data_IF_684020719092
#
_entry.id   IF_684020719092
#
_cell.length_a   1.000
_cell.length_b   1.000
_cell.length_c   1.000
_cell.angle_alpha   90.00
_cell.angle_beta   90.00
_cell.angle_gamma   90.00
#
_symmetry.space_group_name_H-M   'P 1'
#
loop_
_entity.id
_entity.type
_entity.pdbx_description
1 polymer ?
#
# COMPACT_ATOMS: atom_id res chain seq x y z
N UNK A 1 -31.72 14.30 -21.88
CA UNK A 1 -31.58 15.08 -20.58
C UNK A 1 -31.98 15.18 -19.66
N UNK A 2 -31.37 14.12 -18.58
CA UNK A 2 -31.98 13.64 -17.10
C UNK A 2 -32.31 14.72 -16.17
N UNK A 3 -33.45 15.04 -16.27
CA UNK A 3 -34.01 15.90 -15.60
C UNK A 3 -34.34 14.80 -14.14
N UNK A 4 -33.98 15.91 -12.77
CA UNK A 4 -34.57 15.06 -11.79
C UNK A 4 -33.51 14.23 -10.69
N UNK A 5 -32.45 14.39 -10.70
CA UNK A 5 -31.66 13.64 -9.75
C UNK A 5 -31.46 14.72 -8.79
N UNK A 6 -32.17 14.42 -7.40
CA UNK A 6 -32.33 14.99 -6.19
C UNK A 6 -31.00 14.47 -5.35
N UNK A 7 -29.61 15.98 -5.56
CA UNK A 7 -28.64 15.85 -4.55
C UNK A 7 -29.26 15.19 -2.85
N UNK A 8 -28.64 14.16 -3.15
CA UNK A 8 -29.25 13.64 -1.27
C UNK A 8 -27.80 14.27 -0.54
N UNK A 9 -28.49 14.87 0.85
CA UNK A 9 -27.62 14.87 1.57
C UNK A 9 -26.33 14.05 2.36
N UNK A 10 -25.35 14.10 2.63
CA UNK A 10 -25.14 12.98 3.46
C UNK A 10 -25.65 12.36 4.75
N UNK A 11 -26.51 11.26 4.92
CA UNK A 11 -26.67 10.76 5.86
C UNK A 11 -26.00 11.31 7.41
N UNK A 12 -24.96 11.46 6.69
CA UNK A 12 -24.07 11.50 8.33
C UNK A 12 -23.71 12.70 8.67
N UNK A 13 -23.81 13.21 9.88
CA UNK A 13 -23.44 14.57 10.67
C UNK A 13 -21.66 14.72 10.58
N UNK A 14 -21.22 15.99 10.63
CA UNK A 14 -20.02 16.08 10.25
C UNK A 14 -19.74 17.27 11.69
N UNK A 15 -18.85 17.45 12.67
CA UNK A 15 -18.50 18.62 13.11
C UNK A 15 -16.83 18.77 12.99
N UNK A 16 -16.95 19.59 13.42
CA UNK A 16 -15.12 20.14 13.84
C UNK A 16 -14.58 19.81 15.12
N UNK A 17 -13.33 19.27 14.66
CA UNK A 17 -12.44 19.12 15.68
C UNK A 17 -11.43 19.70 15.48
N UNK A 18 -10.89 19.27 17.01
CA UNK A 18 -9.18 19.87 17.23
C UNK A 18 -9.23 21.29 17.13
N UNK A 19 -8.25 22.24 17.26
CA UNK A 19 -7.82 23.80 17.42
C UNK A 19 -8.25 23.69 16.48
N UNK A 20 -7.90 22.96 14.79
CA UNK A 20 -7.66 23.33 13.66
C UNK A 20 -9.24 23.85 13.03
N UNK A 21 -10.12 22.87 13.61
CA UNK A 21 -11.33 23.04 13.26
C UNK A 21 -11.89 21.95 12.26
N UNK A 22 -10.94 21.01 11.74
CA UNK A 22 -11.18 20.00 10.28
C UNK A 22 -13.11 19.67 10.90
N UNK A 23 -13.67 19.50 10.04
CA UNK A 23 -14.76 18.65 9.77
C UNK A 23 -14.46 17.32 9.41
N UNK A 24 -14.60 16.56 10.35
CA UNK A 24 -14.72 15.13 10.47
C UNK A 24 -16.37 14.66 11.18
N UNK A 25 -16.59 13.25 10.08
CA UNK A 25 -17.62 12.19 10.42
C UNK A 25 -18.01 11.61 11.63
N UNK A 26 -18.69 12.04 12.63
CA UNK A 26 -18.87 11.09 13.26
C UNK A 26 -18.85 9.60 13.46
N UNK A 27 -19.14 9.17 12.27
CA UNK A 27 -18.37 8.19 11.83
C UNK A 27 -17.03 7.19 12.10
N UNK A 28 -16.39 8.47 11.98
CA UNK A 28 -15.12 8.19 12.68
C UNK A 28 -14.43 8.67 13.85
N UNK A 29 -14.83 8.23 15.13
CA UNK A 29 -14.63 9.30 16.87
C UNK A 29 -13.29 9.13 17.16
N UNK A 30 -12.98 8.02 16.49
CA UNK A 30 -11.11 8.03 17.23
C UNK A 30 -10.33 8.68 16.46
N UNK A 31 -10.62 8.47 14.76
CA UNK A 31 -9.83 9.40 13.91
C UNK A 31 -9.95 11.06 14.23
N UNK A 32 -10.96 11.69 14.88
CA UNK A 32 -11.34 13.03 14.92
C UNK A 32 -10.81 13.44 16.37
N UNK A 33 -10.48 12.61 17.04
CA UNK A 33 -9.34 12.66 18.41
C UNK A 33 -7.87 13.33 17.90
N UNK A 34 -7.59 13.04 16.89
CA UNK A 34 -6.00 13.47 15.93
C UNK A 34 -6.15 14.90 14.93
N UNK A 35 -7.41 15.29 14.59
CA UNK A 35 -7.92 16.37 13.78
C UNK A 35 -6.39 17.09 13.56
N UNK A 36 -6.05 17.95 14.53
CA UNK A 36 -4.56 18.90 14.61
C UNK A 36 -3.31 18.13 14.13
N UNK A 37 -3.28 16.88 14.00
CA UNK A 37 -2.38 15.92 13.28
C UNK A 37 -2.54 15.80 11.83
N UNK A 38 -3.74 15.85 11.81
CA UNK A 38 -4.20 15.50 10.23
C UNK A 38 -4.10 16.79 9.14
N UNK A 39 -3.21 16.07 7.84
CA UNK A 39 -3.14 17.09 6.48
C UNK A 39 -4.31 16.71 5.67
N UNK A 40 -5.37 17.65 5.52
CA UNK A 40 -6.50 17.49 4.84
C UNK A 40 -6.51 17.97 3.26
N UNK A 41 -6.18 17.12 2.23
CA UNK A 41 -5.92 17.68 0.66
C UNK A 41 -7.21 17.83 0.27
N UNK A 42 -7.69 18.87 -0.12
CA UNK A 42 -8.72 18.87 -1.01
C UNK A 42 -8.73 19.64 -2.28
N UNK A 43 -7.60 19.67 -3.02
CA UNK A 43 -7.39 20.13 -4.24
C UNK A 43 -7.13 18.84 -5.25
N UNK A 44 -7.49 17.55 -4.58
CA UNK A 44 -7.81 16.45 -5.71
C UNK A 44 -8.83 16.66 -6.24
N UNK A 45 -8.44 16.22 -7.85
CA UNK A 45 -9.51 16.32 -9.28
C UNK A 45 -9.47 15.53 -9.88
N UNK A 46 -10.22 14.73 -10.37
CA UNK A 46 -10.69 13.61 -11.85
C UNK A 46 -11.50 14.38 -12.65
N UNK A 47 -11.70 13.76 -13.89
CA UNK A 47 -12.19 13.93 -14.92
C UNK A 47 -12.91 12.68 -15.36
N UNK A 48 -11.95 11.87 -14.67
CA UNK A 48 -12.48 9.84 -14.91
C UNK A 48 -14.06 9.91 -14.40
N UNK A 49 -14.92 9.53 -15.24
CA UNK A 49 -16.24 8.82 -15.11
C UNK A 49 -16.01 7.45 -14.50
N UNK A 50 -15.12 6.25 -14.75
CA UNK A 50 -15.01 5.59 -14.60
C UNK A 50 -14.11 5.37 -13.41
N UNK A 51 -15.01 4.51 -12.50
CA UNK A 51 -14.68 4.05 -11.00
C UNK A 51 -13.38 3.27 -10.69
N UNK A 52 -12.57 1.94 -12.12
CA UNK A 52 -11.46 1.41 -11.74
C UNK A 52 -10.15 2.33 -11.87
N UNK A 53 -10.51 3.20 -12.67
CA UNK A 53 -9.28 4.22 -13.76
C UNK A 53 -9.48 5.37 -12.44
N UNK A 54 -10.37 5.98 -12.37
CA UNK A 54 -10.51 7.50 -11.11
C UNK A 54 -9.73 6.41 -9.70
N UNK A 55 -9.48 5.30 -8.97
CA UNK A 55 -8.93 4.40 -8.09
C UNK A 55 -7.79 4.81 -8.11
N UNK A 56 -7.14 4.02 -9.71
CA UNK A 56 -5.90 3.97 -9.80
C UNK A 56 -5.47 5.59 -10.22
N UNK A 57 -5.91 6.35 -10.60
CA UNK A 57 -5.20 7.95 -11.01
C UNK A 57 -5.29 8.46 -9.37
N UNK A 58 -6.52 8.08 -8.31
CA UNK A 58 -6.40 8.50 -7.18
C UNK A 58 -4.83 8.17 -6.30
N UNK A 59 -4.49 6.69 -6.53
CA UNK A 59 -3.31 6.33 -6.19
C UNK A 59 -2.25 6.55 -6.79
N UNK A 60 -2.33 6.96 -8.03
CA UNK A 60 -1.04 6.55 -8.63
C UNK A 60 -0.33 8.31 -9.33
N UNK A 61 -1.68 8.95 -9.47
CA UNK A 61 -1.74 10.19 -10.04
C UNK A 61 -1.98 9.64 -11.56
N UNK A 62 -2.09 9.05 -12.37
CA UNK A 62 -1.79 8.67 -13.69
C UNK A 62 -2.93 7.30 -13.67
N UNK A 63 -3.91 7.06 -14.62
CA UNK A 63 -4.54 5.59 -14.78
C UNK A 63 -3.78 5.44 -16.39
N UNK A 64 -3.54 5.67 -17.13
CA UNK A 64 -2.88 5.19 -18.47
C UNK A 64 -1.88 4.20 -18.40
N UNK A 65 -0.91 4.97 -17.38
CA UNK A 65 0.35 4.62 -17.38
C UNK A 65 0.96 4.28 -16.16
N UNK A 66 1.72 2.62 -16.06
CA UNK A 66 2.06 2.18 -14.77
C UNK A 66 3.21 3.32 -14.22
N UNK A 67 2.54 3.91 -12.79
CA UNK A 67 3.44 4.76 -11.55
C UNK A 67 3.29 4.06 -10.59
N UNK A 68 4.42 4.15 -9.61
CA UNK A 68 4.16 4.17 -8.69
C UNK A 68 3.14 4.98 -7.93
N UNK A 69 2.31 4.21 -6.40
CA UNK A 69 1.22 4.23 -5.63
C UNK A 69 2.27 5.67 -5.00
N UNK A 70 1.36 6.33 -4.36
CA UNK A 70 1.62 7.43 -3.14
C UNK A 70 2.51 6.87 -2.53
N UNK A 71 1.49 5.31 -2.00
CA UNK A 71 2.23 4.95 -0.43
C UNK A 71 3.74 4.59 -0.68
N UNK A 72 3.73 4.02 -1.96
CA UNK A 72 5.09 3.40 -2.34
C UNK A 72 6.13 5.17 -3.17
N UNK A 73 5.71 6.19 -3.06
CA UNK A 73 6.50 7.42 -3.05
C UNK A 73 6.75 7.53 -1.85
N UNK A 74 6.23 7.81 -0.96
CA UNK A 74 5.99 8.03 0.19
C UNK A 74 7.24 7.21 1.15
N UNK A 75 7.08 5.99 1.38
CA UNK A 75 8.00 4.55 1.40
C UNK A 75 9.43 4.88 0.90
N UNK A 76 9.17 5.03 -0.37
CA UNK A 76 10.54 5.69 -1.32
C UNK A 76 11.29 6.63 -0.97
N UNK A 77 10.28 7.88 -0.18
CA UNK A 77 10.83 9.16 -0.23
C UNK A 77 11.61 9.43 0.91
N UNK A 78 10.44 8.85 2.62
CA UNK A 78 10.67 9.17 3.77
C UNK A 78 11.47 7.71 4.29
N UNK A 79 11.83 6.70 4.13
CA UNK A 79 12.33 5.28 4.31
C UNK A 79 10.74 4.59 5.06
N UNK A 80 11.62 3.64 6.03
CA UNK A 80 10.95 3.55 7.42
C UNK A 80 11.75 3.63 8.21
N UNK A 81 11.15 3.71 10.17
CA UNK A 81 12.28 3.72 11.27
C UNK A 81 11.27 1.91 11.55
N UNK A 82 10.70 1.02 11.11
CA UNK A 82 10.53 -0.38 10.82
C UNK A 82 11.32 -1.13 10.61
N UNK A 83 12.21 -1.58 10.51
CA UNK A 83 13.34 -2.81 9.78
C UNK A 83 12.66 -4.23 10.14
N UNK A 84 11.57 -4.06 10.63
CA UNK A 84 11.34 -6.10 11.09
C UNK A 84 9.41 -5.67 10.29
N UNK A 85 8.98 -4.77 9.95
CA UNK A 85 7.28 -5.04 9.33
C UNK A 85 7.62 -4.20 7.80
N UNK A 86 6.70 -4.59 7.40
CA UNK A 86 6.25 -3.62 5.83
C UNK A 86 5.91 -2.14 6.02
N UNK A 87 7.16 -1.15 5.54
CA UNK A 87 7.03 0.24 5.69
C UNK A 87 5.60 0.47 5.10
N UNK A 88 4.83 -0.32 3.80
CA UNK A 88 3.49 -0.18 3.00
C UNK A 88 2.55 -1.12 3.14
N UNK A 89 1.49 -0.78 3.72
CA UNK A 89 0.40 -1.96 3.45
C UNK A 89 -0.48 -1.58 2.94
N UNK A 90 -1.71 -2.78 2.74
CA UNK A 90 -2.84 -2.51 2.27
C UNK A 90 -3.67 -3.39 2.55
N UNK A 91 -5.36 -2.90 3.18
CA UNK A 91 -5.59 -3.86 3.64
C UNK A 91 -7.25 -3.92 3.18
N UNK A 92 -7.04 -5.38 2.97
CA UNK A 92 -8.18 -6.20 1.76
C UNK A 92 -8.66 -5.43 0.64
N UNK A 93 -7.40 -4.97 -0.19
CA UNK A 93 -7.61 -4.33 -1.35
C UNK A 93 -8.42 -5.10 -2.40
N UNK A 94 -8.93 -4.15 -2.80
CA UNK A 94 -10.17 -4.52 -4.35
C UNK A 94 -9.68 -5.23 -5.63
N UNK A 95 -9.58 -6.46 -6.13
CA UNK A 95 -9.03 -6.73 -7.05
C UNK A 95 -9.66 -6.37 -8.03
N UNK A 96 -10.91 -5.77 -8.37
CA UNK A 96 -11.54 -5.65 -9.81
C UNK A 96 -11.20 -4.25 -9.64
N UNK A 97 -10.50 -3.41 -9.37
CA UNK A 97 -10.67 -1.65 -9.30
C UNK A 97 -9.16 -1.45 -9.39
N UNK A 98 -8.69 -1.75 -10.32
CA UNK A 98 -7.39 -1.49 -10.54
C UNK A 98 -6.44 -2.44 -9.91
N UNK A 99 -7.01 -3.18 -8.83
CA UNK A 99 -6.09 -4.49 -8.07
C UNK A 99 -4.90 -3.34 -7.45
N UNK A 100 -3.26 -4.18 -8.14
CA UNK A 100 -2.47 -4.01 -7.28
C UNK A 100 -1.62 -2.91 -8.19
N UNK A 101 -1.99 -1.81 -8.91
CA UNK A 101 -1.57 -0.89 -9.13
C UNK A 101 -1.98 0.10 -7.92
N UNK A 102 -2.57 0.05 -7.74
CA UNK A 102 -3.29 1.05 -6.14
C UNK A 102 -2.22 0.99 -5.17
N UNK A 103 -1.30 0.27 -5.27
CA UNK A 103 -0.56 0.05 -4.19
C UNK A 103 0.91 -0.60 -4.47
N UNK A 104 1.14 -0.60 -6.31
CA UNK A 104 2.52 -0.83 -6.85
C UNK A 104 3.51 0.37 -6.64
N UNK A 105 4.77 -0.50 -6.38
CA UNK A 105 6.08 0.17 -6.60
C UNK A 105 6.23 0.63 -7.92
N UNK A 106 5.79 0.12 -8.71
CA UNK A 106 6.09 -0.17 -10.60
C UNK A 106 7.31 0.05 -11.19
N UNK A 107 8.13 1.10 -11.61
CA UNK A 107 9.82 1.26 -11.35
C UNK A 107 10.47 1.58 -10.37
N UNK A 108 9.86 1.97 -8.95
CA UNK A 108 10.98 1.90 -7.71
C UNK A 108 11.01 0.33 -7.50
N UNK A 109 12.19 -0.02 -6.98
CA UNK A 109 12.35 -0.99 -6.09
C UNK A 109 11.63 -1.68 -4.95
N UNK A 110 11.40 -3.31 -5.76
CA UNK A 110 10.27 -4.38 -4.96
C UNK A 110 10.33 -3.75 -4.29
N UNK A 111 11.34 -3.65 -2.79
CA UNK A 111 11.48 -3.72 -1.28
C UNK A 111 9.74 -2.13 -1.33
N UNK A 112 9.34 -1.33 -2.05
CA UNK A 112 8.50 -0.43 -2.14
C UNK A 112 7.34 -0.61 -2.44
N UNK A 113 7.34 -2.02 -2.69
CA UNK A 113 6.04 -2.99 -2.94
C UNK A 113 4.60 -2.93 -1.81
N UNK A 114 3.41 -2.48 -1.94
CA UNK A 114 2.70 -2.67 -0.53
C UNK A 114 2.48 -3.67 -0.64
N UNK A 115 2.28 -4.20 0.61
CA UNK A 115 1.91 -5.55 1.46
C UNK A 115 0.64 -5.38 1.90
N UNK A 116 -0.21 -6.48 1.06
CA UNK A 116 -1.60 -6.83 0.99
C UNK A 116 -1.67 -7.55 2.09
N UNK A 117 -2.75 -7.33 2.81
CA UNK A 117 -3.51 -7.80 4.09
C UNK A 117 -4.57 -8.29 4.43
N UNK A 118 -5.08 -9.73 3.76
CA UNK A 118 -6.58 -10.26 3.61
C UNK A 118 -6.72 -9.79 2.17
N UNK A 119 -8.02 -10.17 1.72
CA UNK A 119 -8.39 -10.03 0.39
C UNK A 119 -9.94 -9.03 0.59
N UNK A 120 -10.14 -8.26 -0.46
CA UNK A 120 -11.37 -8.27 -0.80
C UNK A 120 -12.45 -9.15 -0.27
N UNK A 121 -14.15 -8.87 0.30
CA UNK A 121 -14.98 -9.78 0.95
C UNK A 121 -14.57 -10.75 2.05
N UNK A 122 -13.51 -10.86 2.61
CA UNK A 122 -13.08 -11.54 3.85
C UNK A 122 -13.06 -10.84 5.39
N UNK A 123 -13.38 -11.31 6.28
CA UNK A 123 -13.70 -10.70 7.39
C UNK A 123 -12.29 -10.28 7.95
N UNK A 124 -12.18 -8.99 8.32
CA UNK A 124 -11.02 -8.40 8.73
C UNK A 124 -10.12 -9.22 9.89
N UNK A 125 -11.00 -9.83 10.92
CA UNK A 125 -10.15 -10.64 11.81
C UNK A 125 -9.73 -11.96 11.35
N UNK A 126 -9.77 -12.09 10.12
CA UNK A 126 -9.02 -13.49 8.94
C UNK A 126 -8.44 -13.15 8.61
N UNK A 127 -8.06 -11.97 8.01
CA UNK A 127 -6.76 -10.98 7.06
C UNK A 127 -5.90 -11.39 7.87
N UNK A 128 -5.26 -12.43 6.99
CA UNK A 128 -3.45 -12.57 7.05
C UNK A 128 -2.55 -12.07 6.00
N UNK A 129 -1.46 -11.77 6.16
CA UNK A 129 -0.59 -11.83 5.35
C UNK A 129 0.00 -13.35 4.77
N UNK A 130 -0.18 -13.23 3.50
CA UNK A 130 0.37 -14.95 2.69
C UNK A 130 1.46 -15.37 3.02
N UNK A 131 1.24 -16.60 3.00
CA UNK A 131 3.08 -17.43 3.55
C UNK A 131 3.92 -17.06 4.40
N UNK A 132 3.80 -16.18 5.35
CA UNK A 132 4.38 -15.90 6.50
C UNK A 132 4.52 -17.55 7.24
N UNK A 133 3.71 -17.92 7.56
CA UNK A 133 4.05 -19.31 8.37
C UNK A 133 4.69 -20.61 7.33
N UNK A 134 5.56 -20.96 7.35
CA UNK A 134 6.41 -22.02 7.20
C UNK A 134 6.43 -23.79 8.01
N UNK A 135 5.55 -24.55 8.11
CA UNK A 135 5.33 -25.63 8.86
C UNK A 135 5.86 -26.52 8.09
N UNK A 136 7.04 -26.88 7.54
CA UNK A 136 7.73 -27.56 6.22
C UNK A 136 9.09 -27.80 6.78
N UNK A 137 9.87 -26.02 7.05
CA UNK A 137 10.74 -26.35 7.20
C UNK A 137 11.15 -25.35 8.32
N UNK A 138 12.20 -26.08 9.17
CA UNK A 138 13.19 -25.40 10.71
C UNK A 138 13.56 -23.88 10.40
N UNK A 139 13.74 -22.91 11.42
CA UNK A 139 14.30 -21.69 10.93
C UNK A 139 15.52 -21.79 10.04
N UNK A 140 16.35 -22.45 10.70
CA UNK A 140 18.11 -22.99 10.20
C UNK A 140 17.87 -23.08 8.77
N UNK A 141 17.46 -24.33 8.37
CA UNK A 141 16.70 -24.91 7.19
C UNK A 141 16.42 -23.39 6.36
N UNK A 142 15.53 -22.74 6.32
CA UNK A 142 14.72 -21.74 5.61
C UNK A 142 16.10 -20.72 6.08
N UNK A 143 16.95 -20.03 6.91
CA UNK A 143 17.81 -19.17 6.53
C UNK A 143 18.47 -19.93 5.60
N UNK A 144 19.25 -20.96 5.62
CA UNK A 144 20.22 -21.20 4.37
C UNK A 144 19.82 -21.51 3.13
N UNK A 145 18.50 -21.71 2.53
CA UNK A 145 17.45 -22.07 1.59
C UNK A 145 17.83 -19.73 0.91
N UNK A 146 17.48 -19.18 2.01
CA UNK A 146 17.67 -17.84 1.76
C UNK A 146 18.90 -17.43 1.16
N UNK A 147 19.84 -17.41 1.97
CA UNK A 147 21.59 -17.27 2.00
C UNK A 147 21.83 -17.57 0.53
N UNK A 148 21.78 -18.71 0.28
CA UNK A 148 21.94 -19.35 -1.36
C UNK A 148 20.98 -18.44 -2.04
N UNK A 149 19.77 -17.96 -1.61
CA UNK A 149 18.90 -17.24 -2.86
C UNK A 149 19.72 -15.96 -3.08
N UNK A 150 20.14 -15.31 -1.61
CA UNK A 150 20.83 -14.17 -2.30
C UNK A 150 22.06 -13.99 -2.69
N UNK A 151 23.13 -15.05 -2.47
CA UNK A 151 24.06 -15.42 -2.86
C UNK A 151 24.28 -15.37 -4.43
N UNK A 152 22.89 -16.31 -4.90
CA UNK A 152 23.36 -16.56 -6.68
C UNK A 152 22.32 -14.61 -6.74
N UNK A 153 21.68 -14.15 -6.07
CA UNK A 153 21.10 -12.90 -6.64
C UNK A 153 22.31 -11.39 -6.81
N UNK A 154 23.15 -11.93 -5.65
CA UNK A 154 24.36 -10.94 -5.15
C UNK A 154 25.30 -11.23 -6.80
N UNK A 155 25.31 -12.43 -7.15
CA UNK A 155 26.25 -12.80 -8.17
C UNK A 155 25.88 -12.47 -9.39
N UNK A 156 24.51 -12.10 -9.52
CA UNK A 156 24.07 -11.23 -10.81
C UNK A 156 23.85 -10.41 -10.66
N UNK A 157 23.63 -9.81 -9.45
CA UNK A 157 24.46 -8.33 -9.40
C UNK A 157 25.88 -7.63 -9.50
N UNK A 158 26.72 -8.55 -9.34
CA UNK A 158 28.06 -8.36 -9.67
C UNK A 158 28.09 -8.44 -11.63
N UNK A 159 27.46 -9.18 -11.90
CA UNK A 159 27.59 -9.67 -13.54
C UNK A 159 26.96 -9.16 -14.34
N UNK A 160 26.45 -8.08 -13.82
CA UNK A 160 25.59 -7.43 -14.91
C UNK A 160 26.00 -5.47 -14.34
N UNK A 161 25.12 -4.53 -14.90
CA UNK A 161 25.14 -3.33 -14.49
C UNK A 161 24.31 -2.82 -13.25
N UNK A 162 24.93 -1.85 -12.21
CA UNK A 162 23.42 -2.15 -11.13
C UNK A 162 22.17 -2.02 -11.03
N UNK A 163 21.33 -3.22 -11.37
CA UNK A 163 19.97 -3.06 -11.18
C UNK A 163 18.90 -2.65 -9.98
N UNK A 164 18.35 -1.79 -9.73
CA UNK A 164 17.92 -1.21 -8.65
C UNK A 164 16.81 -2.37 -7.98
N UNK A 165 16.25 -2.99 -9.43
CA UNK A 165 15.36 -3.98 -9.06
C UNK A 165 15.77 -5.41 -8.63
N UNK A 166 17.61 -5.69 -8.67
CA UNK A 166 17.42 -6.97 -8.08
C UNK A 166 18.06 -6.44 -6.91
N UNK A 167 18.22 -5.65 -6.62
CA UNK A 167 18.79 -5.36 -4.70
C UNK A 167 17.01 -5.10 -4.46
N UNK A 168 16.07 -4.35 -4.89
CA UNK A 168 14.66 -4.53 -4.05
C UNK A 168 14.31 -6.04 -3.96
N UNK A 169 14.49 -7.11 -4.57
CA UNK A 169 13.64 -8.22 -4.58
C UNK A 169 14.65 -8.95 -3.47
N UNK A 170 16.01 -8.71 -3.54
CA UNK A 170 16.86 -9.06 -2.36
C UNK A 170 16.36 -8.90 -0.85
N UNK A 171 16.06 -7.19 -0.89
CA UNK A 171 15.52 -6.78 0.39
C UNK A 171 14.16 -7.66 0.74
N UNK A 172 13.24 -7.72 -0.47
CA UNK A 172 11.73 -8.03 -0.34
C UNK A 172 12.04 -9.63 0.43
N UNK A 173 12.83 -10.51 -0.20
CA UNK A 173 13.05 -11.75 0.51
C UNK A 173 13.62 -11.84 2.21
N UNK A 174 14.43 -10.64 2.13
CA UNK A 174 14.81 -10.67 4.10
C UNK A 174 13.89 -10.49 4.78
N UNK A 175 13.19 -9.13 4.46
CA UNK A 175 12.08 -8.52 5.19
C UNK A 175 10.54 -9.60 5.22
N UNK A 176 10.49 -10.63 4.61
CA UNK A 176 9.78 -11.63 4.32
C UNK A 176 10.24 -12.90 5.14
N UNK A 177 11.38 -12.95 5.62
CA UNK A 177 11.97 -13.63 6.44
C UNK A 177 11.84 -13.04 7.67
N UNK A 178 12.04 -12.01 7.79
CA UNK A 178 12.18 -11.52 9.35
C UNK A 178 10.81 -11.27 10.22
N UNK A 179 9.89 -11.70 9.18
CA UNK A 179 8.34 -11.87 9.65
C UNK A 179 8.18 -12.96 10.18
N UNK A 180 8.41 -13.91 9.55
CA UNK A 180 8.04 -15.37 10.19
C UNK A 180 8.02 -15.48 11.64
#
# INVERSE_FOLDING_TARGET
SQKGRKLKPSPWKFRQHGDSGLPISDLYPNLSKHADDLCLINGAHTTLPNHPQALVQLHTGQFQFVRPSVGSWVLYGLGTENQDLPGFITLKPPARLGGAQNYGSAFLPAVYQGTAIGSNGQPINQAKIGNISNGRFDAATQRSQLDLLQNANRDLLKRHDPHPELEGVIESYELAFRMQ
#
